data_IF_908642639580
#
_entry.id   IF_908642639580
#
_cell.length_a   1.000
_cell.length_b   1.000
_cell.length_c   1.000
_cell.angle_alpha   90.00
_cell.angle_beta   90.00
_cell.angle_gamma   90.00
#
_symmetry.space_group_name_H-M   'P 1'
#
loop_
_entity.id
_entity.type
_entity.pdbx_description
1 polymer ?
#
# COMPACT_ATOMS: atom_id res chain seq x y z
N UNK A 1 -48.52 -76.37 -3.57
CA UNK A 1 -48.83 -75.18 -4.46
C UNK A 1 -48.33 -73.55 -3.81
N UNK A 2 -47.68 -73.10 -2.87
CA UNK A 2 -47.03 -72.26 -2.50
C UNK A 2 -45.85 -71.37 -2.37
N UNK A 3 -45.40 -71.93 -3.47
CA UNK A 3 -43.81 -71.27 -3.86
C UNK A 3 -44.31 -70.32 -5.05
N UNK A 4 -45.78 -70.72 -6.20
CA UNK A 4 -45.74 -70.37 -7.22
C UNK A 4 -46.59 -68.59 -6.68
N UNK A 5 -47.36 -68.58 -5.92
CA UNK A 5 -48.19 -67.15 -5.26
C UNK A 5 -46.86 -65.83 -4.70
N UNK A 6 -46.05 -66.26 -3.99
CA UNK A 6 -44.70 -65.43 -3.53
C UNK A 6 -43.73 -65.13 -4.82
N UNK A 7 -43.79 -65.60 -5.83
CA UNK A 7 -42.72 -65.46 -6.69
C UNK A 7 -43.30 -63.99 -7.68
N UNK A 8 -45.09 -64.32 -7.35
CA UNK A 8 -45.89 -63.30 -8.43
C UNK A 8 -45.98 -62.11 -7.41
N UNK A 9 -45.96 -61.79 -6.65
CA UNK A 9 -46.16 -60.68 -5.37
C UNK A 9 -44.77 -59.68 -5.25
N UNK A 10 -43.88 -60.63 -5.32
CA UNK A 10 -42.38 -59.87 -5.54
C UNK A 10 -41.99 -59.72 -6.95
N UNK A 11 -42.73 -59.63 -7.89
CA UNK A 11 -42.57 -59.52 -9.13
C UNK A 11 -43.99 -58.28 -9.78
N UNK A 12 -44.61 -58.50 -9.26
CA UNK A 12 -44.99 -57.27 -9.41
C UNK A 12 -45.04 -55.43 -8.02
N UNK A 13 -44.42 -56.22 -6.94
CA UNK A 13 -43.93 -55.12 -5.97
C UNK A 13 -42.98 -54.82 -6.44
N UNK A 14 -41.89 -55.32 -6.99
CA UNK A 14 -40.43 -55.01 -7.75
C UNK A 14 -41.13 -53.88 -9.73
N UNK A 15 -42.03 -54.32 -10.01
CA UNK A 15 -42.65 -53.34 -11.18
C UNK A 15 -42.83 -52.10 -10.63
N UNK A 16 -43.47 -51.97 -9.32
CA UNK A 16 -44.22 -50.66 -9.27
C UNK A 16 -43.11 -49.67 -8.89
N UNK A 17 -41.93 -50.09 -8.34
CA UNK A 17 -41.07 -49.60 -8.08
C UNK A 17 -39.91 -48.70 -8.96
N UNK A 18 -39.83 -49.53 -10.05
CA UNK A 18 -39.12 -48.97 -11.20
C UNK A 18 -39.71 -47.79 -11.56
N UNK A 19 -39.45 -46.16 -11.21
CA UNK A 19 -39.57 -44.78 -11.83
C UNK A 19 -38.22 -45.14 -12.67
N UNK A 20 -38.58 -45.05 -14.13
CA UNK A 20 -37.71 -44.13 -15.30
C UNK A 20 -37.43 -43.10 -14.79
N UNK A 21 -35.92 -42.97 -15.05
CA UNK A 21 -35.04 -41.75 -14.43
C UNK A 21 -35.41 -40.97 -15.07
N UNK A 22 -36.15 -39.61 -15.57
CA UNK A 22 -36.00 -38.62 -16.72
C UNK A 22 -34.44 -38.52 -17.41
N UNK A 23 -34.26 -39.07 -18.35
CA UNK A 23 -33.07 -38.89 -19.29
C UNK A 23 -33.55 -37.67 -19.59
N UNK A 24 -32.72 -36.43 -18.74
CA UNK A 24 -32.74 -35.11 -19.23
C UNK A 24 -31.59 -35.25 -20.76
N UNK A 25 -32.89 -34.37 -21.87
CA UNK A 25 -31.93 -34.55 -22.86
C UNK A 25 -30.92 -33.11 -23.30
N UNK A 26 -29.85 -33.69 -23.95
CA UNK A 26 -28.82 -32.70 -23.94
C UNK A 26 -29.19 -31.20 -24.45
N UNK A 27 -29.59 -30.26 -23.16
CA UNK A 27 -30.13 -28.83 -24.56
C UNK A 27 -29.56 -28.96 -25.27
N UNK A 28 -29.34 -28.82 -26.61
CA UNK A 28 -28.52 -28.12 -27.89
C UNK A 28 -28.10 -26.65 -27.55
N UNK A 29 -27.05 -26.34 -27.58
CA UNK A 29 -26.66 -25.09 -27.30
C UNK A 29 -26.82 -24.14 -28.58
N UNK A 30 -28.26 -23.76 -28.99
CA UNK A 30 -28.47 -23.11 -29.71
C UNK A 30 -27.72 -22.13 -30.27
N UNK A 31 -28.01 -21.97 -31.88
CA UNK A 31 -26.23 -21.07 -32.48
C UNK A 31 -26.79 -19.15 -31.58
N UNK A 32 -28.34 -19.11 -31.61
CA UNK A 32 -28.22 -17.62 -30.65
C UNK A 32 -26.69 -17.61 -29.47
N UNK A 33 -26.24 -18.14 -29.15
CA UNK A 33 -24.69 -18.04 -28.21
C UNK A 33 -24.00 -16.89 -28.84
N UNK A 34 -23.85 -16.88 -30.55
CA UNK A 34 -23.03 -15.76 -30.97
C UNK A 34 -22.98 -14.32 -30.64
N UNK A 35 -24.10 -13.95 -30.59
CA UNK A 35 -24.52 -12.49 -30.10
C UNK A 35 -24.59 -12.41 -29.04
N UNK A 36 -24.53 -13.24 -27.65
CA UNK A 36 -24.55 -13.14 -26.71
C UNK A 36 -23.18 -13.06 -26.60
N UNK A 37 -22.46 -14.13 -26.88
CA UNK A 37 -21.20 -14.25 -26.61
C UNK A 37 -20.25 -12.48 -26.86
N UNK A 38 -20.46 -12.63 -28.43
CA UNK A 38 -19.84 -11.52 -28.79
C UNK A 38 -19.85 -9.96 -28.29
N UNK A 39 -21.06 -9.62 -27.46
CA UNK A 39 -20.93 -8.49 -26.74
C UNK A 39 -20.55 -8.70 -25.33
N UNK A 40 -20.37 -10.07 -24.72
CA UNK A 40 -19.86 -10.43 -23.78
C UNK A 40 -18.36 -10.31 -23.94
N UNK A 41 -17.66 -10.37 -24.55
CA UNK A 41 -16.55 -10.07 -25.17
C UNK A 41 -15.78 -8.69 -25.31
N UNK A 42 -17.12 -8.05 -26.04
CA UNK A 42 -16.83 -6.71 -26.24
C UNK A 42 -16.98 -5.89 -24.63
N UNK A 43 -17.78 -6.39 -24.09
CA UNK A 43 -18.21 -5.85 -22.54
C UNK A 43 -16.87 -5.90 -21.35
N UNK A 44 -16.21 -7.17 -22.04
CA UNK A 44 -14.82 -7.47 -21.25
C UNK A 44 -14.27 -6.69 -21.70
N UNK A 45 -13.89 -6.81 -22.76
CA UNK A 45 -12.75 -5.70 -23.43
C UNK A 45 -13.10 -4.09 -22.91
N UNK A 46 -14.24 -3.64 -23.24
CA UNK A 46 -14.11 -2.34 -22.74
C UNK A 46 -13.94 -1.76 -20.75
N UNK A 47 -14.01 -3.06 -19.85
CA UNK A 47 -13.85 -2.99 -18.90
C UNK A 47 -12.58 -2.85 -18.24
N UNK A 48 -11.91 -4.75 -19.37
CA UNK A 48 -10.42 -4.68 -19.38
C UNK A 48 -9.36 -3.10 -19.68
N UNK A 49 -9.86 -2.95 -20.21
CA UNK A 49 -8.74 -1.81 -20.59
C UNK A 49 -8.71 -0.53 -19.95
N UNK A 50 -9.90 -0.02 -19.21
CA UNK A 50 -9.53 0.55 -18.06
C UNK A 50 -9.02 0.48 -16.80
N UNK A 51 -9.53 -0.35 -16.45
CA UNK A 51 -9.25 -1.85 -15.73
C UNK A 51 -7.43 -1.89 -14.96
N UNK A 52 -6.59 -1.98 -16.41
CA UNK A 52 -5.31 -2.06 -16.97
C UNK A 52 -4.39 -0.92 -16.92
N UNK A 53 -5.28 0.31 -17.58
CA UNK A 53 -4.90 1.47 -17.38
C UNK A 53 -4.84 2.09 -15.71
N UNK A 54 -5.92 1.56 -14.93
CA UNK A 54 -5.75 1.93 -13.43
C UNK A 54 -4.62 1.02 -12.85
N UNK A 55 -4.95 -0.05 -13.13
CA UNK A 55 -3.86 -1.02 -12.41
C UNK A 55 -1.99 -0.50 -12.81
N UNK A 56 -1.76 -0.02 -13.99
CA UNK A 56 -0.83 0.60 -14.47
C UNK A 56 -0.19 1.93 -14.07
N UNK A 57 -0.90 2.65 -13.72
CA UNK A 57 -0.86 4.12 -12.99
C UNK A 57 -0.73 4.16 -11.65
N UNK A 58 -1.40 3.30 -10.65
CA UNK A 58 -0.84 3.36 -9.28
C UNK A 58 0.06 2.45 -9.13
N UNK A 59 0.75 1.27 -10.00
CA UNK A 59 1.52 0.51 -9.82
C UNK A 59 3.35 1.21 -10.25
N UNK A 60 3.21 1.81 -10.99
CA UNK A 60 3.97 2.01 -12.01
C UNK A 60 4.49 3.87 -12.06
N UNK A 61 3.16 5.10 -11.97
CA UNK A 61 2.94 6.16 -12.34
C UNK A 61 3.16 6.81 -10.95
N UNK A 62 2.45 6.27 -9.95
CA UNK A 62 2.08 6.93 -8.80
C UNK A 62 2.24 6.13 -7.65
N UNK A 63 3.43 5.55 -7.80
CA UNK A 63 3.70 4.35 -6.60
C UNK A 63 3.91 4.82 -5.19
N UNK A 64 2.67 5.19 -4.25
CA UNK A 64 2.42 5.74 -3.54
C UNK A 64 3.74 7.37 -2.90
N UNK A 65 3.30 8.02 -3.98
CA UNK A 65 4.06 9.47 -3.96
C UNK A 65 3.44 10.62 -3.53
N UNK A 66 2.13 10.43 -3.61
CA UNK A 66 1.07 11.28 -2.47
C UNK A 66 -0.56 10.96 -3.19
N UNK A 67 -1.28 11.79 -2.49
CA UNK A 67 -2.61 11.37 -2.34
C UNK A 67 -3.20 11.92 -3.94
N UNK A 68 -2.57 11.53 -5.30
CA UNK A 68 -3.11 11.64 -6.11
C UNK A 68 -4.27 11.03 -6.58
N UNK A 69 -4.54 9.69 -6.10
CA UNK A 69 -5.26 8.74 -6.09
C UNK A 69 -5.60 7.98 -4.86
N UNK A 70 -7.54 7.66 -5.29
CA UNK A 70 -8.31 7.50 -4.14
C UNK A 70 -7.92 6.03 -3.79
N UNK A 71 -6.93 5.59 -3.92
CA UNK A 71 -6.75 4.04 -3.80
C UNK A 71 -5.23 4.31 -2.37
N UNK A 72 -4.65 5.47 -2.80
CA UNK A 72 -3.49 5.25 -1.90
C UNK A 72 -3.93 5.90 -0.48
N UNK A 73 -3.83 5.33 0.38
CA UNK A 73 -3.49 5.92 1.79
C UNK A 73 -2.60 6.55 2.49
N UNK A 74 -2.00 7.71 2.22
CA UNK A 74 -0.96 8.10 2.57
C UNK A 74 -1.26 8.84 3.87
N UNK A 75 -0.71 8.48 5.30
CA UNK A 75 -1.26 8.71 6.58
C UNK A 75 0.17 9.84 6.44
N UNK A 76 0.78 10.38 5.77
CA UNK A 76 1.81 11.03 5.68
C UNK A 76 1.38 12.34 4.28
N UNK A 77 2.19 13.30 4.85
CA UNK A 77 1.99 14.66 3.32
C UNK A 77 3.19 14.26 2.71
N UNK A 78 3.49 15.19 1.43
CA UNK A 78 4.90 15.12 0.72
C UNK A 78 5.79 14.91 1.38
N UNK A 79 5.57 15.73 2.24
CA UNK A 79 7.06 17.05 2.90
C UNK A 79 7.94 16.20 3.72
N UNK A 80 7.40 14.57 3.68
CA UNK A 80 8.05 13.43 4.03
C UNK A 80 9.32 13.38 3.41
N UNK A 81 8.48 12.79 2.12
CA UNK A 81 9.42 12.40 0.95
C UNK A 81 10.29 13.63 0.71
N UNK A 82 10.66 14.72 0.83
CA UNK A 82 11.04 15.73 0.50
C UNK A 82 12.23 16.32 1.38
N UNK A 83 12.13 15.90 2.28
CA UNK A 83 12.57 16.12 3.95
C UNK A 83 13.52 14.83 3.64
N UNK A 84 13.16 13.89 3.58
CA UNK A 84 14.36 12.29 3.41
C UNK A 84 15.10 12.40 2.16
N UNK A 85 14.59 12.90 0.94
CA UNK A 85 15.30 13.32 -0.11
C UNK A 85 16.90 14.93 0.19
N UNK A 86 16.20 15.44 1.05
CA UNK A 86 17.18 16.44 1.21
C UNK A 86 18.22 16.32 2.69
N UNK A 87 18.08 14.76 3.40
CA UNK A 87 19.03 14.38 3.86
C UNK A 87 19.76 13.58 3.30
N UNK A 88 19.10 12.50 2.74
CA UNK A 88 19.74 11.79 1.98
C UNK A 88 20.92 12.58 0.82
N UNK A 89 20.61 13.37 0.37
CA UNK A 89 21.33 14.19 -1.09
C UNK A 89 22.84 15.07 0.59
N UNK A 90 22.16 15.33 1.76
CA UNK A 90 23.25 15.98 2.60
C UNK A 90 24.31 14.36 2.85
N UNK A 91 23.55 13.52 3.34
CA UNK A 91 24.37 12.32 3.73
C UNK A 91 25.51 11.96 2.21
N UNK A 92 25.13 12.09 0.97
CA UNK A 92 25.82 11.77 0.36
C UNK A 92 27.08 12.70 -0.04
N UNK A 93 26.81 13.76 0.12
CA UNK A 93 27.75 15.03 0.60
C UNK A 93 28.94 15.11 1.32
N UNK A 94 28.28 14.90 2.59
CA UNK A 94 29.40 14.99 3.76
C UNK A 94 29.72 13.39 4.46
N UNK A 95 28.99 12.06 4.15
CA UNK A 95 29.25 10.95 4.55
C UNK A 95 29.15 10.28 3.90
N UNK A 96 29.51 10.55 2.57
CA UNK A 96 29.28 9.58 1.09
C UNK A 96 28.33 8.54 1.19
N UNK A 97 27.16 9.16 1.74
CA UNK A 97 26.11 7.87 2.03
C UNK A 97 25.82 6.55 2.96
N UNK A 98 26.97 6.35 3.74
CA UNK A 98 27.03 5.88 4.84
C UNK A 98 25.94 5.95 6.18
N UNK A 99 24.96 6.90 5.72
CA UNK A 99 23.91 7.07 6.91
C UNK A 99 24.25 7.57 8.06
N UNK A 100 25.50 7.40 8.09
CA UNK A 100 26.23 7.69 9.54
C UNK A 100 26.03 9.49 9.85
N UNK A 101 25.47 10.26 9.47
CA UNK A 101 25.23 11.80 9.84
C UNK A 101 24.08 11.71 11.12
N UNK A 102 24.47 12.59 12.20
CA UNK A 102 23.44 13.08 13.15
C UNK A 102 22.33 13.54 12.98
N UNK A 103 21.31 13.02 13.16
CA UNK A 103 19.57 13.66 12.80
C UNK A 103 19.16 13.48 13.99
N UNK A 104 18.71 14.84 14.28
CA UNK A 104 17.98 15.36 15.66
C UNK A 104 16.43 15.53 15.05
N UNK A 105 15.54 14.75 16.00
CA UNK A 105 14.15 14.77 15.92
C UNK A 105 13.35 15.19 16.89
N UNK A 106 12.51 16.34 17.17
CA UNK A 106 11.64 17.15 17.80
C UNK A 106 10.62 16.22 18.36
N UNK A 107 10.04 16.47 19.48
CA UNK A 107 8.96 15.21 20.05
C UNK A 107 8.14 15.50 18.89
N UNK A 108 7.37 16.23 18.44
CA UNK A 108 6.84 16.63 17.41
C UNK A 108 6.59 15.98 16.07
N UNK A 109 7.83 16.01 15.41
CA UNK A 109 8.74 15.81 14.46
C UNK A 109 8.76 14.18 14.34
N UNK A 110 9.16 13.56 15.58
CA UNK A 110 9.19 11.88 15.76
C UNK A 110 8.52 11.40 15.11
N UNK A 111 7.48 11.43 14.74
CA UNK A 111 6.18 10.40 13.94
C UNK A 111 5.86 11.49 12.90
N UNK A 112 5.96 11.51 11.83
CA UNK A 112 6.16 10.22 10.97
C UNK A 112 7.49 9.66 10.74
N UNK A 113 8.64 10.52 11.23
CA UNK A 113 10.27 10.16 10.55
C UNK A 113 11.04 8.99 11.27
N UNK A 114 10.56 8.43 12.67
CA UNK A 114 10.84 7.74 12.90
C UNK A 114 11.05 6.13 12.26
N UNK A 115 10.31 5.86 11.05
CA UNK A 115 10.48 4.84 10.17
C UNK A 115 11.58 5.19 9.37
N UNK A 116 11.60 6.25 8.62
CA UNK A 116 12.31 6.62 7.65
C UNK A 116 13.95 7.31 8.04
N UNK A 117 14.11 7.54 9.38
CA UNK A 117 15.26 7.53 9.99
C UNK A 117 15.98 6.35 10.15
N UNK A 118 15.65 5.39 10.15
CA UNK A 118 15.88 4.01 11.13
C UNK A 118 17.30 3.34 10.33
N UNK A 119 17.70 3.30 9.48
CA UNK A 119 18.60 2.99 8.49
C UNK A 119 19.97 4.05 9.10
N UNK A 120 19.77 5.37 9.90
CA UNK A 120 20.64 6.21 10.13
C UNK A 120 21.02 5.84 11.62
N UNK A 121 22.37 5.76 12.09
CA UNK A 121 23.03 5.28 13.02
C UNK A 121 23.14 6.25 14.27
N UNK A 122 23.16 7.52 14.31
CA UNK A 122 22.87 8.45 14.76
C UNK A 122 21.66 9.46 14.83
N UNK A 123 20.87 9.09 15.46
CA UNK A 123 19.70 9.23 15.41
C UNK A 123 19.23 9.93 17.12
N UNK A 124 19.27 11.44 17.22
CA UNK A 124 18.66 11.64 18.47
C UNK A 124 16.50 12.00 18.38
N UNK A 125 16.05 10.77 19.30
CA UNK A 125 14.84 11.65 19.50
C UNK A 125 14.92 12.32 20.59
N UNK A 126 14.08 13.22 20.60
CA UNK A 126 13.43 14.46 21.42
C UNK A 126 14.77 15.68 21.74
N UNK A 127 15.25 16.01 20.78
CA UNK A 127 16.23 17.05 20.63
C UNK A 127 15.25 18.10 21.39
N UNK A 128 16.14 19.12 21.84
CA UNK A 128 17.18 19.06 21.92
C UNK A 128 17.72 18.36 23.28
N UNK A 129 16.76 18.03 24.05
CA UNK A 129 16.55 17.05 26.22
C UNK A 129 17.02 15.26 25.89
N UNK A 130 16.33 15.13 25.16
CA UNK A 130 16.34 13.50 24.66
C UNK A 130 17.71 13.17 24.54
N UNK A 131 18.98 13.52 23.57
CA UNK A 131 20.19 13.10 23.05
C UNK A 131 21.46 12.68 24.21
N UNK A 132 21.87 11.33 23.45
CA UNK A 132 23.23 11.08 23.95
C UNK A 132 24.15 12.26 24.00
N UNK A 133 24.88 11.93 24.81
CA UNK A 133 26.47 13.31 25.02
C UNK A 133 27.16 13.21 24.27
N UNK A 134 26.84 12.23 22.87
CA UNK A 134 27.80 12.34 21.85
C UNK A 134 27.40 13.26 20.57
N UNK A 135 25.78 13.33 20.93
CA UNK A 135 25.12 14.18 20.05
C UNK A 135 25.37 15.70 20.40
N UNK A 136 26.68 16.22 20.75
CA UNK A 136 26.37 17.47 20.40
C UNK A 136 26.46 18.44 19.32
N UNK A 137 26.82 18.42 18.35
CA UNK A 137 26.27 18.70 17.15
C UNK A 137 25.80 17.91 15.86
N UNK A 138 24.44 18.28 15.98
CA UNK A 138 23.50 17.73 15.00
C UNK A 138 23.41 18.74 13.69
N UNK A 139 23.90 18.08 12.75
CA UNK A 139 24.09 18.96 11.52
C UNK A 139 22.71 19.20 10.92
N UNK A 140 21.83 17.93 10.95
CA UNK A 140 20.17 18.03 10.85
C UNK A 140 19.57 17.62 11.64
N UNK A 141 18.80 18.73 12.09
CA UNK A 141 17.27 19.06 12.65
C UNK A 141 16.33 18.93 12.21
N UNK A 142 15.20 18.28 12.07
CA UNK A 142 14.17 18.09 11.72
C UNK A 142 13.50 18.32 13.01
N UNK A 143 12.11 19.51 12.60
CA UNK A 143 11.14 20.20 13.58
C UNK A 143 10.12 20.02 12.98
N UNK A 144 8.97 19.95 13.63
CA UNK A 144 7.41 19.85 13.38
C UNK A 144 6.63 20.38 14.24
N UNK A 145 5.04 20.88 14.17
CA UNK A 145 4.44 20.89 15.18
C UNK A 145 4.51 22.18 16.10
N UNK A 146 4.23 21.97 17.60
CA UNK A 146 4.38 23.34 18.22
C UNK A 146 6.02 23.66 18.71
N UNK A 147 6.79 23.07 18.31
CA UNK A 147 8.44 23.14 18.16
C UNK A 147 8.82 24.20 16.94
N UNK A 148 8.22 24.67 15.74
CA UNK A 148 8.68 24.90 14.67
C UNK A 148 8.55 26.73 14.91
N UNK A 149 8.20 27.26 15.55
CA UNK A 149 8.20 28.82 15.94
C UNK A 149 9.40 29.34 16.90
N UNK A 150 9.79 28.44 18.17
CA UNK A 150 10.63 28.28 18.13
C UNK A 150 11.77 28.05 17.80
N UNK A 151 11.72 27.13 16.58
CA UNK A 151 13.51 26.41 15.79
C UNK A 151 13.37 27.27 14.82
N UNK A 152 12.62 27.99 14.29
CA UNK A 152 12.55 29.30 13.83
C UNK A 152 13.47 30.66 14.64
N UNK A 153 12.56 30.85 15.08
CA UNK A 153 13.69 32.13 15.98
C UNK A 153 15.17 31.44 16.41
N UNK A 154 15.18 30.38 16.94
CA UNK A 154 17.03 29.83 17.49
C UNK A 154 17.48 30.08 16.19
N UNK A 155 17.25 29.48 15.00
CA UNK A 155 17.84 28.49 14.23
C UNK A 155 17.91 30.21 12.54
N UNK A 156 16.72 30.93 12.44
CA UNK A 156 16.95 32.00 11.39
C UNK A 156 17.75 33.40 11.52
N UNK A 157 18.24 33.01 12.50
CA UNK A 157 19.80 34.19 12.71
C UNK A 157 20.81 33.88 12.31
N UNK A 158 21.25 34.08 10.59
CA UNK A 158 22.51 34.69 10.53
C UNK A 158 23.41 35.19 10.43
N UNK A 159 24.06 34.64 11.66
CA UNK A 159 24.94 34.91 12.66
C UNK A 159 26.37 34.74 11.19
N UNK A 160 27.19 35.60 10.83
CA UNK A 160 28.51 35.54 9.68
C UNK A 160 29.04 34.14 9.72
N UNK A 161 29.25 33.21 10.52
CA UNK A 161 29.26 31.85 11.01
C UNK A 161 28.23 30.98 11.16
N UNK A 162 27.20 31.33 11.08
CA UNK A 162 26.22 30.34 11.06
C UNK A 162 25.73 29.15 10.31
N UNK A 163 25.80 27.97 10.44
CA UNK A 163 25.10 26.96 9.35
C UNK A 163 23.97 27.70 8.64
N UNK A 164 23.76 28.16 7.52
CA UNK A 164 22.79 27.87 6.48
C UNK A 164 21.38 27.08 6.76
N UNK A 165 20.57 27.37 7.46
CA UNK A 165 19.35 26.99 7.47
C UNK A 165 18.27 26.81 6.75
N UNK A 166 18.02 25.80 6.00
CA UNK A 166 16.76 25.67 5.15
C UNK A 166 15.58 25.58 5.73
N UNK A 167 14.21 26.23 5.64
CA UNK A 167 13.25 25.98 6.38
C UNK A 167 12.00 25.32 4.82
N UNK A 168 11.81 24.00 5.05
CA UNK A 168 10.17 23.50 4.42
C UNK A 168 9.41 23.05 5.21
#
# INVERSE_FOLDING_TARGET
GVVSASQQETSQEVSGLYRPVPRSKPKGIGVLAGSGAMVTVVMALLLLAPTLHNMYEVSYVHAADGPHEMMVYVQTTTDVNIIMAKVDALDQKYDNGNRTMPIGLTNDATWPFAWYVRDYTNVCFNYPTGCPATAKNIPVIIVGGDNLYSAEEQYTTKVANSPTYAFH
#
